data_IF_819294600136
#
_entry.id   IF_819294600136
#
_cell.length_a   1.000
_cell.length_b   1.000
_cell.length_c   1.000
_cell.angle_alpha   90.00
_cell.angle_beta   90.00
_cell.angle_gamma   90.00
#
_symmetry.space_group_name_H-M   'P 1'
#
loop_
_entity.id
_entity.type
_entity.pdbx_description
1 polymer ?
#
# COMPACT_ATOMS: atom_id res chain seq x y z
N UNK A 1 -21.72 29.85 -11.43
CA UNK A 1 -22.30 29.07 -10.46
C UNK A 1 -22.33 30.04 -9.20
N UNK A 2 -23.74 30.02 -8.93
CA UNK A 2 -23.82 30.73 -7.52
C UNK A 2 -23.14 30.44 -6.16
N UNK A 3 -22.92 31.53 -5.29
CA UNK A 3 -22.27 30.82 -3.85
C UNK A 3 -23.28 30.07 -3.06
N UNK A 4 -22.98 28.98 -3.18
CA UNK A 4 -24.08 28.29 -1.74
C UNK A 4 -23.84 28.82 -0.70
N UNK A 5 -25.30 29.63 -0.27
CA UNK A 5 -25.75 29.68 1.02
C UNK A 5 -25.78 28.55 2.24
N UNK A 6 -24.45 28.96 2.69
CA UNK A 6 -24.31 27.89 3.88
C UNK A 6 -25.06 28.42 5.35
N UNK A 7 -25.76 27.64 5.67
CA UNK A 7 -26.69 28.05 7.34
C UNK A 7 -25.33 28.57 7.91
N UNK A 8 -26.24 29.93 8.81
CA UNK A 8 -24.91 30.28 9.50
C UNK A 8 -24.25 29.66 10.91
N UNK A 9 -23.13 29.55 11.03
CA UNK A 9 -22.22 28.49 11.60
C UNK A 9 -22.18 28.74 13.21
N UNK A 10 -23.53 29.42 13.87
CA UNK A 10 -23.35 30.05 14.87
C UNK A 10 -23.47 29.13 16.23
N UNK A 11 -23.97 28.14 15.98
CA UNK A 11 -24.32 27.02 17.45
C UNK A 11 -22.87 26.15 17.52
N UNK A 12 -21.77 26.22 16.45
CA UNK A 12 -20.61 25.43 16.40
C UNK A 12 -19.46 25.50 18.05
N UNK A 13 -19.38 25.15 18.35
CA UNK A 13 -18.59 25.24 20.22
C UNK A 13 -17.39 26.20 19.84
N UNK A 14 -16.54 26.32 18.85
CA UNK A 14 -15.58 26.78 18.34
C UNK A 14 -15.84 28.39 17.20
N UNK A 15 -16.89 28.11 17.50
CA UNK A 15 -17.25 29.25 16.17
C UNK A 15 -16.97 30.77 16.35
N UNK A 16 -16.90 31.32 17.48
CA UNK A 16 -15.88 32.60 17.99
C UNK A 16 -14.73 32.72 17.62
N UNK A 17 -14.01 31.38 18.02
CA UNK A 17 -12.55 31.23 17.76
C UNK A 17 -11.92 30.88 16.26
N UNK A 18 -13.40 30.25 15.86
CA UNK A 18 -13.04 30.44 14.30
C UNK A 18 -13.11 31.93 13.46
N UNK A 19 -14.01 32.75 14.35
CA UNK A 19 -14.38 34.05 13.63
C UNK A 19 -13.38 34.96 14.08
N UNK A 20 -12.31 35.06 15.18
CA UNK A 20 -11.39 35.65 15.62
C UNK A 20 -10.23 34.95 14.67
N UNK A 21 -10.06 34.05 14.16
CA UNK A 21 -8.82 33.47 13.42
C UNK A 21 -9.25 33.95 11.95
N UNK A 22 -10.45 34.02 11.92
CA UNK A 22 -10.91 34.73 9.99
C UNK A 22 -10.27 36.07 10.45
N UNK A 23 -10.50 36.91 11.51
CA UNK A 23 -10.52 38.10 11.15
C UNK A 23 -8.92 38.52 12.13
N UNK A 24 -8.18 37.47 12.59
CA UNK A 24 -6.90 38.05 12.97
C UNK A 24 -5.14 37.17 11.51
N UNK A 25 -6.10 36.58 11.02
CA UNK A 25 -5.27 36.20 9.54
C UNK A 25 -4.55 37.19 8.27
N UNK A 26 -4.90 38.72 9.24
CA UNK A 26 -4.51 39.62 8.20
C UNK A 26 -3.12 39.97 7.81
N UNK A 27 -1.89 39.19 8.38
CA UNK A 27 -1.03 39.07 8.51
C UNK A 27 -0.65 38.35 7.41
N UNK A 28 -1.71 36.81 7.77
CA UNK A 28 -0.94 35.80 6.64
C UNK A 28 -1.91 36.21 5.12
N UNK A 29 -3.16 36.96 4.82
CA UNK A 29 -3.83 37.24 3.85
C UNK A 29 -2.72 38.08 2.85
N UNK A 30 -2.33 39.10 3.60
CA UNK A 30 -0.68 39.66 3.14
C UNK A 30 0.46 39.25 2.38
N UNK A 31 0.58 38.07 3.15
CA UNK A 31 1.73 37.18 2.57
C UNK A 31 1.07 36.53 1.10
N UNK A 32 1.96 36.57 0.19
CA UNK A 32 2.22 36.29 -1.09
C UNK A 32 2.14 34.39 -0.75
N UNK A 33 1.23 33.64 -1.70
CA UNK A 33 1.02 32.17 -1.39
C UNK A 33 2.20 31.37 -1.41
N UNK A 34 3.45 31.52 -2.37
CA UNK A 34 4.54 31.30 -2.47
C UNK A 34 5.04 31.27 -0.95
N UNK A 35 5.32 32.45 -0.22
CA UNK A 35 6.24 32.71 0.63
C UNK A 35 5.10 31.98 1.78
N UNK A 36 3.49 32.10 1.93
CA UNK A 36 3.48 31.06 3.17
C UNK A 36 3.26 29.60 2.48
N UNK A 37 3.43 28.91 1.61
CA UNK A 37 3.62 27.60 1.65
C UNK A 37 5.53 27.12 2.02
N UNK A 38 6.22 28.43 1.64
CA UNK A 38 7.80 28.39 2.28
C UNK A 38 7.68 28.24 3.99
N UNK A 39 6.84 29.41 4.48
CA UNK A 39 6.33 29.05 5.90
C UNK A 39 6.15 28.15 6.80
N UNK A 40 5.71 27.36 5.54
CA UNK A 40 5.01 26.31 6.17
C UNK A 40 5.53 25.18 6.05
N UNK A 41 6.86 25.06 5.01
CA UNK A 41 7.32 23.64 5.09
C UNK A 41 8.61 23.93 6.22
N UNK A 42 8.83 24.96 6.72
CA UNK A 42 10.02 25.05 7.62
C UNK A 42 9.02 25.29 8.67
N UNK A 43 7.63 25.15 9.22
CA UNK A 43 7.56 24.63 10.13
C UNK A 43 6.76 23.44 10.50
N UNK A 44 6.77 22.27 9.09
CA UNK A 44 6.02 21.35 9.11
C UNK A 44 7.42 20.73 9.17
N UNK A 45 8.48 21.08 8.90
CA UNK A 45 9.57 20.11 9.08
C UNK A 45 10.08 19.73 10.25
N UNK A 46 10.83 18.00 10.30
CA UNK A 46 11.18 17.60 11.32
C UNK A 46 12.24 17.44 11.06
N UNK A 47 13.23 17.35 11.72
CA UNK A 47 14.93 17.17 11.53
C UNK A 47 15.26 15.50 11.90
N UNK A 48 14.54 14.64 12.52
CA UNK A 48 14.29 13.48 12.86
C UNK A 48 13.64 12.84 11.99
N UNK A 49 14.09 11.36 11.58
CA UNK A 49 13.09 10.78 10.83
C UNK A 49 11.87 10.45 11.68
N UNK A 50 10.81 10.54 10.93
CA UNK A 50 9.28 10.39 11.76
C UNK A 50 9.05 9.02 11.58
N UNK A 51 8.56 8.40 12.84
CA UNK A 51 7.99 7.22 12.93
C UNK A 51 6.56 7.08 12.99
N UNK A 52 5.97 7.07 11.90
CA UNK A 52 4.50 7.10 12.30
C UNK A 52 3.85 6.00 13.11
N UNK A 53 2.91 6.81 13.81
CA UNK A 53 2.07 5.37 14.71
C UNK A 53 0.44 5.99 15.00
N UNK A 54 0.45 5.03 14.47
CA UNK A 54 -1.41 5.44 14.60
C UNK A 54 -2.08 6.03 15.72
N UNK A 55 -2.33 7.05 16.73
CA UNK A 55 -3.71 7.43 17.53
C UNK A 55 -3.93 6.43 18.18
N UNK A 56 -5.15 5.94 17.11
CA UNK A 56 -5.92 4.84 17.83
C UNK A 56 -6.48 3.94 16.27
N UNK A 57 -6.16 2.56 16.47
CA UNK A 57 -6.41 1.68 15.29
C UNK A 57 -7.55 2.08 14.69
N UNK A 58 -7.41 2.36 13.50
CA UNK A 58 -7.82 2.25 12.35
C UNK A 58 -8.03 3.82 11.60
N UNK A 59 -7.80 4.68 13.02
CA UNK A 59 -7.50 5.84 13.04
C UNK A 59 -6.65 6.44 11.41
N UNK A 60 -6.71 7.53 10.53
CA UNK A 60 -6.24 8.31 9.92
C UNK A 60 -5.30 9.39 10.35
N UNK A 61 -5.43 9.09 11.92
CA UNK A 61 -4.64 10.25 12.61
C UNK A 61 -3.08 9.61 13.29
N UNK A 62 -1.83 10.58 13.23
CA UNK A 62 -0.12 9.70 13.61
C UNK A 62 0.14 10.54 14.11
N UNK A 63 0.64 9.76 15.75
CA UNK A 63 1.30 10.86 16.13
C UNK A 63 2.67 10.30 15.80
N UNK A 64 3.97 11.30 15.98
CA UNK A 64 5.25 11.27 15.45
C UNK A 64 5.88 10.49 17.16
N UNK A 65 6.30 9.67 16.99
CA UNK A 65 7.86 9.88 18.06
C UNK A 65 9.03 9.75 17.55
N UNK A 66 9.71 10.87 17.78
CA UNK A 66 11.16 10.25 18.40
C UNK A 66 11.86 9.50 19.09
N UNK A 67 12.27 8.27 18.42
CA UNK A 67 13.07 7.75 19.32
C UNK A 67 14.24 7.83 20.33
N UNK A 68 13.71 8.82 21.35
CA UNK A 68 15.06 8.98 22.31
C UNK A 68 14.05 7.50 23.36
N UNK A 69 14.87 6.71 23.09
CA UNK A 69 14.83 5.76 23.87
C UNK A 69 15.65 5.86 25.25
N UNK A 70 15.13 7.00 26.05
CA UNK A 70 15.33 7.33 27.29
C UNK A 70 14.51 6.38 28.07
N UNK A 71 15.16 4.83 28.79
CA UNK A 71 15.09 4.06 29.09
C UNK A 71 15.58 4.60 30.62
N UNK A 72 14.91 5.39 31.13
CA UNK A 72 14.84 5.80 32.95
C UNK A 72 15.07 4.84 33.46
N UNK A 73 16.53 4.26 33.55
CA UNK A 73 16.88 2.90 34.91
C UNK A 73 16.15 3.02 35.97
N UNK A 74 15.03 3.11 36.28
CA UNK A 74 14.45 3.06 37.18
C UNK A 74 13.44 1.58 37.31
N UNK A 75 14.41 0.54 38.25
CA UNK A 75 14.24 -0.45 38.38
C UNK A 75 12.42 -1.12 38.79
N UNK A 76 11.46 -0.56 37.66
CA UNK A 76 10.18 -1.11 37.91
C UNK A 76 9.41 -1.87 37.34
N UNK A 77 9.56 -3.34 38.12
CA UNK A 77 9.02 -3.88 37.69
C UNK A 77 8.03 -4.19 36.62
N UNK A 78 8.29 -5.09 35.77
CA UNK A 78 7.23 -5.38 34.15
C UNK A 78 6.25 -6.22 34.96
N UNK A 79 5.03 -5.16 35.48
CA UNK A 79 3.64 -6.14 35.95
C UNK A 79 3.19 -5.23 34.38
N UNK A 80 2.89 -6.59 33.61
CA UNK A 80 1.57 -6.18 32.15
C UNK A 80 0.20 -5.88 32.55
N UNK A 81 0.48 -4.55 32.44
CA UNK A 81 -0.69 -3.74 32.21
C UNK A 81 -1.91 -3.80 31.16
N UNK A 82 -2.26 -4.65 30.99
CA UNK A 82 -3.25 -4.94 30.12
C UNK A 82 -4.32 -4.61 30.17
N UNK A 83 -4.49 -3.58 29.38
CA UNK A 83 -5.84 -2.77 29.10
C UNK A 83 -5.75 -1.37 29.14
N UNK A 84 -4.67 -0.66 30.19
CA UNK A 84 -4.56 0.88 29.91
C UNK A 84 -4.50 1.87 29.03
N UNK A 85 -5.15 2.44 27.65
CA UNK A 85 -4.77 3.11 26.79
C UNK A 85 -4.60 4.51 27.73
N UNK A 86 -2.99 4.96 28.93
CA UNK A 86 -2.75 5.68 28.93
C UNK A 86 -1.85 6.16 28.07
N UNK A 87 -2.79 7.32 26.99
CA UNK A 87 -2.48 7.86 26.52
C UNK A 87 -0.51 8.53 27.28
N UNK A 88 0.34 7.52 26.61
CA UNK A 88 1.70 7.75 27.26
C UNK A 88 2.47 9.45 26.74
N UNK A 89 1.89 10.56 27.56
CA UNK A 89 2.59 11.61 27.22
C UNK A 89 3.72 11.75 26.46
N UNK A 90 4.01 12.02 25.54
CA UNK A 90 4.91 12.19 24.67
C UNK A 90 5.54 13.53 25.37
N UNK A 91 6.77 13.03 26.35
CA UNK A 91 7.72 14.39 25.91
C UNK A 91 8.10 15.46 25.15
N UNK A 92 7.84 15.00 24.22
CA UNK A 92 8.28 15.36 22.87
C UNK A 92 7.16 16.40 22.28
N UNK A 93 7.30 17.69 22.03
CA UNK A 93 6.01 18.68 21.74
C UNK A 93 5.93 18.05 20.70
N UNK A 94 4.05 18.79 20.30
CA UNK A 94 3.52 18.30 19.27
C UNK A 94 4.03 18.68 18.09
N UNK A 95 4.54 18.23 16.76
CA UNK A 95 4.34 19.43 15.82
C UNK A 95 3.28 20.31 15.63
N UNK A 96 4.30 21.28 15.15
CA UNK A 96 4.41 22.66 14.76
C UNK A 96 2.91 23.10 14.46
N UNK A 97 2.78 22.12 12.93
CA UNK A 97 1.85 21.92 12.60
C UNK A 97 0.40 21.64 13.07
N UNK A 98 0.51 20.56 13.92
CA UNK A 98 -0.52 20.06 14.85
C UNK A 98 -1.40 21.29 15.81
N UNK A 99 -0.13 22.19 16.15
CA UNK A 99 -0.54 23.08 16.78
C UNK A 99 -1.11 24.40 16.01
N UNK A 100 -0.34 24.80 15.22
CA UNK A 100 -1.05 25.73 13.90
C UNK A 100 -2.30 25.17 13.29
N UNK A 101 -2.69 24.34 12.95
CA UNK A 101 -4.03 23.85 12.81
C UNK A 101 -4.94 23.80 13.72
N UNK A 102 -4.75 24.03 15.21
CA UNK A 102 -5.80 23.98 16.23
C UNK A 102 -6.11 25.63 16.38
N UNK A 103 -5.33 26.18 16.21
CA UNK A 103 -5.06 28.18 16.26
C UNK A 103 -5.79 28.86 15.46
N UNK A 104 -5.30 28.08 13.38
CA UNK A 104 -5.73 29.13 12.50
C UNK A 104 -6.65 27.96 11.31
N UNK A 105 -7.93 28.29 11.57
CA UNK A 105 -8.95 27.08 10.14
C UNK A 105 -8.07 27.37 8.60
N UNK A 106 -7.29 28.57 7.86
CA UNK A 106 -6.83 29.10 6.93
C UNK A 106 -5.57 28.21 6.86
N UNK A 107 -4.64 28.37 7.72
CA UNK A 107 -3.59 27.38 7.42
C UNK A 107 -4.00 26.27 7.65
N UNK A 108 -4.61 25.41 8.51
CA UNK A 108 -5.39 23.92 8.24
C UNK A 108 -5.58 23.78 6.63
N UNK A 109 -6.75 24.67 6.21
CA UNK A 109 -7.51 24.10 4.71
C UNK A 109 -6.01 24.28 3.89
N UNK A 110 -4.86 25.42 4.21
CA UNK A 110 -3.95 25.24 2.94
C UNK A 110 -2.94 24.13 3.39
N UNK A 111 -1.99 23.77 4.09
CA UNK A 111 -1.55 22.95 4.63
C UNK A 111 -2.57 21.13 4.30
N UNK A 112 -3.21 21.26 4.42
CA UNK A 112 -4.46 20.10 3.74
C UNK A 112 -4.53 20.08 2.58
N UNK A 113 -5.03 21.12 1.69
CA UNK A 113 -4.37 21.53 0.26
C UNK A 113 -3.14 20.74 -0.31
N UNK A 114 -2.47 21.60 0.56
CA UNK A 114 -1.09 21.35 -0.16
C UNK A 114 -0.28 20.56 1.21
N UNK A 115 0.01 19.05 1.42
CA UNK A 115 0.23 18.08 2.17
C UNK A 115 1.70 18.22 2.54
N UNK A 116 2.61 19.55 2.43
CA UNK A 116 3.60 19.78 2.41
C UNK A 116 4.79 18.70 3.62
N UNK A 117 3.47 18.29 4.65
CA UNK A 117 4.56 17.04 5.63
C UNK A 117 5.22 16.25 4.95
N UNK A 118 4.04 15.51 4.23
CA UNK A 118 4.97 13.87 3.35
C UNK A 118 5.80 14.52 2.25
N UNK A 119 6.45 15.88 1.97
CA UNK A 119 7.53 15.93 0.69
C UNK A 119 8.34 16.25 1.30
N UNK A 120 8.77 17.27 2.65
CA UNK A 120 9.82 17.54 3.15
C UNK A 120 10.30 16.79 4.41
N UNK A 121 9.61 15.95 4.86
CA UNK A 121 9.80 14.92 6.44
C UNK A 121 10.38 13.49 5.70
N UNK A 122 11.23 12.75 6.35
CA UNK A 122 11.86 12.16 6.12
C UNK A 122 11.22 10.85 7.10
N UNK A 123 10.85 9.58 6.61
CA UNK A 123 9.85 8.81 7.24
C UNK A 123 10.37 7.22 7.46
N UNK A 124 10.77 7.22 8.64
CA UNK A 124 11.28 5.76 9.09
C UNK A 124 9.75 4.53 9.44
N UNK A 125 10.06 3.47 8.43
CA UNK A 125 9.39 2.92 8.40
C UNK A 125 9.68 1.44 9.12
N UNK A 126 9.28 1.39 10.37
CA UNK A 126 9.96 0.04 11.44
C UNK A 126 8.98 -1.39 10.75
N UNK A 127 10.41 -2.37 10.74
CA UNK A 127 9.34 -3.92 10.77
C UNK A 127 9.32 -4.87 11.62
N UNK A 128 9.07 -4.85 12.71
CA UNK A 128 9.07 -5.52 14.11
C UNK A 128 8.10 -6.01 14.28
N UNK A 129 7.30 -4.94 15.81
CA UNK A 129 6.08 -5.04 16.05
C UNK A 129 5.71 -3.76 14.94
N UNK A 130 6.37 -3.04 14.19
CA UNK A 130 5.79 -1.89 13.64
C UNK A 130 5.77 -2.26 12.43
N UNK A 131 6.15 -3.28 11.95
CA UNK A 131 5.42 -3.95 10.26
C UNK A 131 3.77 -3.39 10.21
N UNK A 132 3.62 -3.71 11.27
CA UNK A 132 1.35 -3.40 11.27
C UNK A 132 1.47 -2.01 11.20
N UNK A 133 2.25 -1.27 11.91
CA UNK A 133 2.29 0.48 11.73
C UNK A 133 2.69 1.04 10.28
N UNK A 134 4.00 0.62 9.89
CA UNK A 134 4.31 0.98 8.35
C UNK A 134 3.01 0.46 7.47
N UNK A 135 3.01 -0.42 7.51
CA UNK A 135 1.31 -1.15 6.83
C UNK A 135 0.03 0.30 7.29
N UNK A 136 -0.42 0.00 8.20
CA UNK A 136 -1.22 0.60 8.89
C UNK A 136 -1.07 2.02 8.47
N UNK A 137 0.28 2.58 8.40
CA UNK A 137 0.38 4.19 8.05
C UNK A 137 0.45 4.26 6.43
N UNK A 138 0.78 3.63 5.45
CA UNK A 138 0.81 3.65 4.29
C UNK A 138 -0.39 3.51 3.48
N UNK A 139 -1.20 2.33 4.05
CA UNK A 139 -2.48 2.15 3.70
C UNK A 139 -4.04 3.29 4.06
N UNK A 140 -3.33 3.74 5.44
CA UNK A 140 -4.28 4.78 5.99
C UNK A 140 -4.39 6.21 4.98
N UNK A 141 -2.88 6.45 4.63
CA UNK A 141 -2.90 7.91 3.66
C UNK A 141 -3.78 7.67 2.42
N UNK A 142 -4.38 8.80 1.85
CA UNK A 142 -4.38 8.55 0.47
C UNK A 142 -3.26 8.49 -0.62
N UNK A 143 -3.47 7.54 -1.79
CA UNK A 143 -2.96 7.71 -2.98
C UNK A 143 -1.69 9.14 -3.52
N UNK A 144 -2.52 9.82 -3.02
CA UNK A 144 -2.07 11.67 -3.54
C UNK A 144 -1.40 11.39 -2.48
N UNK A 145 -1.69 11.46 -1.64
CA UNK A 145 -0.60 11.94 0.18
C UNK A 145 0.46 10.89 0.37
N UNK A 146 0.59 9.47 -0.46
CA UNK A 146 1.38 8.89 -0.44
C UNK A 146 2.64 8.64 -2.02
N UNK A 147 2.44 9.60 -3.17
CA UNK A 147 3.11 10.01 -3.98
C UNK A 147 3.78 10.84 -3.38
N UNK A 148 3.64 11.90 -2.93
CA UNK A 148 3.84 13.56 -2.04
C UNK A 148 5.27 13.12 -1.26
N UNK A 149 5.23 11.28 -0.60
CA UNK A 149 6.72 10.90 -0.02
C UNK A 149 7.75 11.12 -0.71
N UNK A 150 8.67 11.84 -0.34
CA UNK A 150 10.35 12.11 -1.40
C UNK A 150 11.28 10.89 -0.03
N UNK A 151 10.96 10.79 1.18
CA UNK A 151 12.66 10.38 1.98
C UNK A 151 11.41 9.20 2.49
N UNK A 152 11.73 7.98 2.51
CA UNK A 152 11.41 6.90 3.54
C UNK A 152 12.63 5.64 3.96
N UNK A 153 12.93 5.74 5.19
CA UNK A 153 13.68 4.42 5.35
C UNK A 153 12.77 3.19 5.92
N UNK A 154 13.24 2.01 5.29
CA UNK A 154 12.68 1.10 5.72
C UNK A 154 13.27 0.03 6.36
N UNK A 155 13.43 0.06 7.71
CA UNK A 155 13.95 -1.23 9.01
C UNK A 155 13.57 -2.74 8.75
N UNK A 156 14.19 -3.49 8.34
CA UNK A 156 14.39 -4.79 8.48
C UNK A 156 15.36 -4.97 9.36
N UNK A 157 14.69 -5.76 10.48
CA UNK A 157 15.37 -6.03 11.67
C UNK A 157 14.84 -7.80 11.55
N UNK A 158 16.25 -9.16 11.55
CA UNK A 158 16.27 -9.84 11.55
C UNK A 158 15.96 -10.31 12.62
N UNK A 159 14.28 -11.10 13.34
CA UNK A 159 14.33 -11.39 15.02
C UNK A 159 15.34 -12.49 15.25
N UNK A 160 15.76 -12.19 16.54
CA UNK A 160 17.08 -13.44 17.43
C UNK A 160 15.56 -14.28 17.68
N UNK A 161 14.61 -13.80 17.92
CA UNK A 161 13.62 -14.99 19.12
C UNK A 161 12.73 -16.36 17.90
N UNK A 162 12.92 -15.79 16.72
CA UNK A 162 11.89 -16.93 15.88
C UNK A 162 12.46 -18.03 14.90
N UNK A 163 13.73 -18.20 14.84
CA UNK A 163 14.35 -19.08 14.21
C UNK A 163 13.68 -20.75 13.79
N UNK A 164 12.30 -20.66 13.51
CA UNK A 164 11.97 -21.86 13.71
C UNK A 164 11.85 -22.17 12.51
N UNK A 165 11.94 -23.53 11.85
CA UNK A 165 11.52 -23.91 10.64
C UNK A 165 10.58 -23.68 9.69
N UNK A 166 9.32 -23.04 10.58
CA UNK A 166 8.85 -22.05 9.86
C UNK A 166 9.20 -21.13 8.76
N UNK A 167 10.40 -20.53 9.41
CA UNK A 167 10.91 -19.32 8.30
C UNK A 167 11.54 -20.05 7.30
N UNK A 168 12.47 -21.46 7.31
CA UNK A 168 12.43 -21.63 6.11
C UNK A 168 11.96 -22.07 4.91
N UNK A 169 10.69 -22.50 4.93
CA UNK A 169 9.78 -22.51 4.17
C UNK A 169 9.18 -21.30 3.39
N UNK A 170 8.87 -20.08 3.84
CA UNK A 170 8.65 -18.79 3.60
C UNK A 170 9.54 -17.89 2.95
N UNK A 171 10.29 -18.51 2.68
CA UNK A 171 11.70 -17.55 2.09
C UNK A 171 12.23 -17.73 0.94
N UNK A 172 12.08 -19.20 0.19
CA UNK A 172 12.34 -19.94 -0.87
C UNK A 172 11.41 -19.49 -1.65
N UNK A 173 10.24 -18.66 -1.80
CA UNK A 173 9.44 -17.65 -2.47
C UNK A 173 9.90 -16.67 -1.67
N UNK A 174 9.74 -15.27 -2.62
CA UNK A 174 9.76 -14.11 -1.69
C UNK A 174 8.29 -14.07 -1.61
N UNK A 175 7.87 -14.20 -0.61
CA UNK A 175 6.72 -13.09 0.35
C UNK A 175 7.41 -13.08 1.48
N UNK A 176 8.28 -11.94 1.69
CA UNK A 176 8.39 -10.64 2.42
C UNK A 176 7.23 -11.50 3.78
N UNK A 177 6.86 -11.25 4.80
CA UNK A 177 5.84 -11.47 5.89
C UNK A 177 4.69 -10.86 5.34
N UNK A 178 3.16 -11.11 4.86
CA UNK A 178 2.48 -10.85 4.10
C UNK A 178 2.41 -9.10 4.30
N UNK A 179 2.49 -8.72 4.85
CA UNK A 179 2.91 -7.04 5.23
C UNK A 179 3.79 -6.23 4.34
N UNK A 180 5.03 -7.27 4.13
CA UNK A 180 6.02 -6.63 3.94
C UNK A 180 6.08 -6.53 2.54
N UNK A 181 5.32 -7.16 1.64
CA UNK A 181 5.23 -7.19 0.19
C UNK A 181 4.11 -5.94 0.27
N UNK A 182 2.95 -6.12 0.47
CA UNK A 182 2.36 -4.69 0.80
C UNK A 182 2.77 -3.80 1.35
N UNK A 183 4.00 -3.19 1.72
CA UNK A 183 4.94 -2.24 2.58
C UNK A 183 5.04 -1.62 0.99
N UNK A 184 5.84 -2.43 0.77
CA UNK A 184 6.89 -2.44 -1.02
C UNK A 184 6.00 -1.63 -1.62
N UNK A 185 4.83 -2.78 -2.03
CA UNK A 185 3.54 -2.71 -3.16
C UNK A 185 3.35 -0.70 -2.85
N UNK A 186 3.17 -0.64 -1.87
CA UNK A 186 2.70 0.63 -1.49
C UNK A 186 3.67 1.90 -1.39
N UNK A 187 4.76 1.34 -1.33
CA UNK A 187 5.99 2.39 -1.84
C UNK A 187 6.41 2.79 -2.85
N UNK A 188 6.03 1.73 -3.39
CA UNK A 188 6.48 1.63 -5.08
C UNK A 188 5.01 2.91 -5.91
N UNK A 189 4.23 3.10 -5.14
CA UNK A 189 3.17 4.17 -5.58
C UNK A 189 3.35 5.70 -5.06
N UNK A 190 4.86 5.87 -4.42
CA UNK A 190 5.25 6.95 -4.35
C UNK A 190 6.06 7.75 -5.14
N UNK A 191 5.16 7.99 -6.31
CA UNK A 191 5.81 8.37 -7.27
C UNK A 191 7.03 9.60 -7.25
N UNK A 192 7.01 9.98 -6.15
CA UNK A 192 8.07 11.07 -6.00
C UNK A 192 8.92 10.97 -4.96
N UNK A 193 9.29 9.65 -4.78
CA UNK A 193 10.26 9.03 -4.07
C UNK A 193 11.47 9.10 -4.29
N UNK A 194 11.97 10.04 -3.73
CA UNK A 194 13.58 10.67 -4.67
C UNK A 194 14.43 9.63 -3.44
N UNK A 195 14.42 9.41 -2.25
CA UNK A 195 15.16 8.56 -1.28
C UNK A 195 14.46 7.34 -0.67
N UNK A 196 14.75 6.58 -1.35
CA UNK A 196 14.67 5.10 -0.65
C UNK A 196 15.67 4.10 0.07
N UNK A 197 15.71 4.30 1.45
CA UNK A 197 16.62 3.48 2.20
C UNK A 197 16.25 2.16 2.59
N UNK A 198 16.66 1.15 2.75
CA UNK A 198 16.11 -0.25 3.15
C UNK A 198 17.51 -0.25 3.81
N UNK A 199 17.50 -0.27 5.18
CA UNK A 199 18.02 -0.71 6.22
C UNK A 199 17.96 -2.23 6.91
N UNK A 200 19.03 -3.12 6.20
CA UNK A 200 19.10 -4.40 7.43
C UNK A 200 19.54 -4.28 8.39
N UNK A 201 19.33 -4.29 9.36
CA UNK A 201 20.39 -4.27 10.74
C UNK A 201 20.19 -5.48 11.89
N UNK A 202 21.08 -5.87 11.62
CA UNK A 202 21.92 -7.36 11.84
C UNK A 202 22.85 -7.32 13.49
N UNK A 203 22.56 -5.91 14.40
CA UNK A 203 23.15 -5.70 15.47
C UNK A 203 23.25 -6.47 16.30
N UNK A 204 21.64 -7.31 16.71
CA UNK A 204 21.43 -7.69 18.13
C UNK A 204 21.39 -9.11 18.17
N UNK A 205 21.48 -9.83 16.83
CA UNK A 205 21.70 -11.13 16.82
C UNK A 205 22.80 -11.91 17.25
N UNK A 206 24.00 -11.31 16.16
CA UNK A 206 25.27 -11.63 15.96
C UNK A 206 26.20 -11.82 17.46
N UNK A 207 25.70 -11.00 18.22
CA UNK A 207 26.28 -11.24 19.62
C UNK A 207 26.24 -12.51 20.85
N UNK A 208 24.52 -13.44 20.20
CA UNK A 208 24.51 -14.56 21.11
C UNK A 208 24.60 -16.10 20.13
N UNK A 209 24.17 -15.94 18.73
CA UNK A 209 24.54 -16.69 17.55
C UNK A 209 25.20 -16.70 16.43
N UNK A 210 26.64 -16.30 16.42
CA UNK A 210 27.55 -16.18 15.02
C UNK A 210 27.42 -16.66 13.92
N UNK A 211 27.03 -18.10 14.16
CA UNK A 211 26.79 -19.17 13.40
C UNK A 211 25.74 -19.00 12.43
N UNK A 212 24.67 -19.20 13.21
CA UNK A 212 23.05 -19.02 12.74
C UNK A 212 22.90 -17.39 11.96
N UNK A 213 23.36 -16.18 12.81
CA UNK A 213 23.88 -14.89 12.11
C UNK A 213 24.53 -14.68 10.46
N UNK A 214 26.14 -15.68 10.53
CA UNK A 214 26.35 -15.53 9.57
C UNK A 214 25.85 -16.39 8.38
N UNK A 215 25.03 -17.36 8.47
CA UNK A 215 24.08 -17.83 7.23
C UNK A 215 22.52 -17.73 7.03
N UNK A 216 22.24 -16.93 7.91
CA UNK A 216 21.10 -16.10 7.66
C UNK A 216 21.37 -14.46 6.95
N UNK A 217 22.40 -13.65 7.33
CA UNK A 217 23.05 -12.59 6.42
C UNK A 217 23.40 -13.38 5.39
N UNK A 218 24.13 -14.35 4.47
CA UNK A 218 24.48 -15.20 3.15
C UNK A 218 22.91 -15.03 3.21
N UNK A 219 22.44 -15.71 3.47
CA UNK A 219 20.56 -15.70 2.54
C UNK A 219 19.65 -14.50 2.59
N UNK A 220 20.19 -13.69 3.17
CA UNK A 220 19.70 -12.40 2.84
C UNK A 220 20.17 -11.81 1.94
N UNK A 221 21.97 -11.84 1.47
CA UNK A 221 22.77 -11.73 0.60
C UNK A 221 21.95 -12.40 -0.74
N UNK A 222 21.89 -13.34 -0.47
CA UNK A 222 21.24 -14.21 -2.25
C UNK A 222 20.23 -14.25 -2.89
N UNK A 223 18.91 -13.55 -1.25
CA UNK A 223 18.08 -13.39 -2.16
C UNK A 223 18.08 -11.74 -2.62
N UNK A 224 18.79 -10.38 -1.98
CA UNK A 224 19.52 -9.90 -3.02
C UNK A 224 19.97 -9.62 -4.28
N UNK A 225 20.68 -10.52 -4.34
CA UNK A 225 21.35 -11.21 -5.70
C UNK A 225 19.97 -12.01 -6.43
N UNK A 226 19.28 -12.54 -6.01
CA UNK A 226 18.13 -12.90 -7.04
C UNK A 226 17.37 -11.94 -7.67
N UNK A 227 17.44 -11.24 -6.59
CA UNK A 227 16.15 -9.99 -6.80
C UNK A 227 16.92 -8.98 -7.32
N UNK A 228 18.49 -8.41 -7.62
CA UNK A 228 18.95 -7.84 -8.52
C UNK A 228 19.07 -8.44 -10.12
N UNK A 229 19.23 -9.76 -9.86
CA UNK A 229 19.36 -11.22 -10.99
C UNK A 229 18.25 -10.36 -12.22
N UNK A 230 16.98 -10.76 -11.45
CA UNK A 230 15.76 -10.93 -11.80
C UNK A 230 15.70 -9.86 -13.02
N UNK A 231 14.93 -10.68 -13.97
CA UNK A 231 14.41 -9.69 -15.20
C UNK A 231 12.96 -8.88 -15.06
N UNK A 232 12.67 -8.98 -14.50
CA UNK A 232 11.22 -8.28 -13.99
C UNK A 232 11.42 -6.65 -13.63
N UNK A 233 11.30 -6.09 -14.42
CA UNK A 233 11.64 -4.65 -14.30
C UNK A 233 10.83 -3.98 -13.87
N UNK A 234 9.12 -4.64 -14.09
CA UNK A 234 8.12 -3.52 -13.90
C UNK A 234 7.49 -3.50 -12.48
N UNK A 235 7.71 -2.08 -11.97
CA UNK A 235 7.29 -1.37 -10.86
C UNK A 235 8.17 -1.91 -9.38
N UNK A 236 9.67 -2.20 -9.91
CA UNK A 236 10.84 -2.57 -8.69
C UNK A 236 11.42 -1.17 -7.85
N UNK A 237 11.44 -1.15 -6.81
CA UNK A 237 12.06 -0.09 -5.96
C UNK A 237 12.93 0.12 -6.14
N UNK A 238 13.90 -0.97 -7.17
CA UNK A 238 15.01 -0.41 -8.05
C UNK A 238 15.43 0.28 -8.93
N UNK A 239 13.94 0.68 -10.17
CA UNK A 239 13.38 1.98 -10.48
C UNK A 239 13.81 3.39 -10.28
N UNK A 240 13.67 3.47 -8.67
CA UNK A 240 13.64 4.49 -8.00
C UNK A 240 14.70 5.47 -8.32
N UNK A 241 14.98 6.50 -8.53
CA UNK A 241 15.75 7.50 -8.90
C UNK A 241 17.26 7.11 -7.99
N UNK A 242 16.66 7.31 -6.40
CA UNK A 242 17.93 7.34 -5.42
C UNK A 242 17.50 6.39 -4.52
N UNK A 243 17.24 5.00 -5.05
CA UNK A 243 16.98 3.81 -4.22
C UNK A 243 18.12 3.74 -4.02
N UNK A 244 18.44 3.38 -2.76
CA UNK A 244 19.46 3.04 -1.44
C UNK A 244 19.34 1.68 -0.88
N UNK A 245 20.25 0.81 -0.88
CA UNK A 245 20.24 -0.62 -0.27
C UNK A 245 21.05 -0.14 0.77
N UNK A 246 21.03 -0.39 2.07
CA UNK A 246 21.93 -0.15 3.19
C UNK A 246 21.99 -1.55 3.81
N UNK A 247 23.39 -2.08 4.29
CA UNK A 247 23.25 -3.09 4.99
C UNK A 247 24.27 -2.51 6.43
N UNK A 248 23.43 -2.85 7.74
CA UNK A 248 23.79 -2.29 8.82
C UNK A 248 24.14 -3.60 9.99
N UNK A 249 25.81 -3.75 9.98
CA UNK A 249 26.43 -5.04 10.94
C UNK A 249 26.87 -4.24 12.08
N UNK A 250 26.56 -4.48 13.49
CA UNK A 250 27.09 -3.66 14.75
C UNK A 250 27.05 -2.41 14.04
N UNK A 251 27.93 -1.74 14.14
CA UNK A 251 28.06 0.13 13.87
C UNK A 251 28.66 0.21 12.44
N UNK A 252 28.85 -0.75 11.54
CA UNK A 252 29.18 -0.78 10.67
C UNK A 252 28.04 -0.42 9.51
N UNK A 253 27.43 0.22 8.25
CA UNK A 253 27.00 0.33 7.57
C UNK A 253 27.34 0.48 6.00
N UNK A 254 26.82 -0.62 5.47
CA UNK A 254 27.51 -0.71 4.02
C UNK A 254 26.27 -0.41 3.34
N UNK A 255 26.36 0.98 2.22
CA UNK A 255 26.04 1.14 1.21
C UNK A 255 26.10 -0.29 0.35
N UNK A 256 25.02 -1.06 -0.21
CA UNK A 256 25.06 -1.67 -1.13
C UNK A 256 24.60 -1.67 -2.69
N UNK A 257 24.67 -0.35 -2.81
CA UNK A 257 24.31 0.25 -4.37
C UNK A 257 25.88 1.53 -4.68
N UNK A 258 27.05 1.65 -3.35
CA UNK A 258 28.00 2.10 -4.04
C UNK A 258 28.84 0.98 -3.77
N UNK A 259 29.90 1.50 -5.27
CA UNK A 259 31.14 1.00 -5.96
C UNK A 259 31.96 1.03 -4.66
N UNK A 260 31.59 1.99 -3.93
CA UNK A 260 33.48 2.59 -3.32
C UNK A 260 33.63 1.14 -2.37
N UNK A 261 34.86 0.56 -2.74
CA UNK A 261 35.22 -1.04 -2.28
C UNK A 261 35.17 -0.99 -0.15
N UNK A 262 34.69 -1.73 0.54
CA UNK A 262 34.33 -1.98 1.51
C UNK A 262 35.39 -1.93 2.73
N UNK A 263 35.71 -0.57 3.58
CA UNK A 263 36.90 -0.01 4.04
C UNK A 263 37.20 -0.79 5.27
N UNK A 264 38.58 -1.92 5.36
CA UNK A 264 38.86 -2.75 5.70
C UNK A 264 39.23 -2.32 7.61
N UNK A 265 38.86 -1.13 7.99
CA UNK A 265 38.42 -0.69 9.43
C UNK A 265 37.62 -0.89 9.83
N UNK A 266 36.95 -2.61 9.89
CA UNK A 266 36.47 -3.80 10.41
C UNK A 266 37.33 -4.11 11.73
N UNK A 267 36.95 -4.36 12.93
CA UNK A 267 37.62 -5.02 13.80
C UNK A 267 38.21 -6.12 13.03
N UNK A 268 39.10 -6.74 13.35
CA UNK A 268 40.01 -7.97 12.79
C UNK A 268 39.00 -9.22 13.13
N UNK A 269 38.11 -8.66 14.02
CA UNK A 269 37.83 -10.38 14.64
C UNK A 269 36.06 -10.35 14.40
N UNK A 270 36.19 -9.42 13.33
CA UNK A 270 34.50 -9.32 12.87
C UNK A 270 34.11 -10.34 12.22
N UNK A 271 33.07 -10.89 12.10
CA UNK A 271 32.37 -12.57 11.44
C UNK A 271 32.57 -11.74 10.23
N UNK A 272 32.39 -10.59 9.36
CA UNK A 272 32.63 -9.70 7.97
C UNK A 272 33.34 -10.25 7.78
N UNK A 273 34.61 -10.34 7.99
CA UNK A 273 36.18 -10.60 7.63
C UNK A 273 36.16 -12.31 6.92
N UNK A 274 34.82 -13.13 7.31
CA UNK A 274 35.24 -14.67 7.02
C UNK A 274 34.99 -14.38 5.51
N UNK A 275 36.02 -14.89 4.95
CA UNK A 275 35.55 -15.00 3.48
C UNK A 275 34.51 -15.55 2.69
N UNK A 276 33.99 -15.93 2.36
CA UNK A 276 32.42 -16.37 2.17
C UNK A 276 31.40 -14.88 1.97
N UNK A 277 31.56 -13.95 3.01
CA UNK A 277 30.68 -13.16 3.46
C UNK A 277 31.03 -12.02 2.59
N UNK A 278 32.01 -11.43 2.76
CA UNK A 278 32.60 -10.18 1.67
C UNK A 278 33.09 -10.26 0.71
N UNK A 279 33.21 -11.69 0.00
CA UNK A 279 32.74 -12.13 -1.66
C UNK A 279 31.21 -11.46 -2.19
N UNK A 280 30.48 -12.24 -1.31
CA UNK A 280 28.87 -12.18 -1.29
C UNK A 280 28.57 -10.88 -1.58
N UNK A 281 29.06 -9.96 -0.26
CA UNK A 281 28.70 -8.35 -0.24
C UNK A 281 29.17 -7.95 -1.20
N UNK A 282 30.55 -7.66 -2.12
CA UNK A 282 31.38 -7.57 -3.50
C UNK A 282 30.19 -7.65 -4.62
N UNK A 283 29.90 -8.90 -4.81
CA UNK A 283 28.80 -9.37 -5.45
C UNK A 283 27.56 -8.82 -5.25
N UNK A 284 27.38 -8.01 -4.75
CA UNK A 284 25.59 -7.81 -4.69
C UNK A 284 26.15 -6.42 -4.68
N UNK A 285 27.45 -5.96 -4.40
CA UNK A 285 27.24 -4.61 -4.65
C UNK A 285 27.70 -4.09 -6.35
N UNK A 286 28.07 -4.92 -6.98
CA UNK A 286 28.44 -4.89 -7.99
C UNK A 286 27.11 -5.37 -9.36
N UNK A 287 26.34 -6.12 -8.48
CA UNK A 287 24.95 -6.38 -9.37
C UNK A 287 23.85 -5.62 -9.64
N UNK A 288 23.87 -4.69 -7.80
CA UNK A 288 23.32 -3.71 -7.76
C UNK A 288 23.46 -2.83 -8.34
N UNK A 289 24.78 -1.79 -8.45
CA UNK A 289 25.48 -0.81 -9.38
C UNK A 289 25.38 -1.36 -10.85
N UNK A 290 25.17 -2.48 -11.49
CA UNK A 290 25.04 -2.82 -12.64
C UNK A 290 23.20 -2.84 -13.11
N UNK A 291 22.50 -3.26 -12.03
CA UNK A 291 21.56 -3.20 -12.46
C UNK A 291 20.75 -1.43 -12.77
N UNK A 292 21.29 -0.36 -11.22
CA UNK A 292 20.78 0.67 -11.34
C UNK A 292 21.65 1.30 -12.63
N UNK A 293 22.69 1.21 -12.89
CA UNK A 293 23.16 1.40 -14.31
C UNK A 293 21.93 1.25 -15.88
N UNK A 294 21.55 -0.71 -15.76
CA UNK A 294 20.78 -0.37 -16.98
C UNK A 294 19.18 0.54 -17.04
N UNK A 295 18.82 0.01 -15.41
CA UNK A 295 17.62 1.26 -15.19
C UNK A 295 17.53 2.29 -15.38
N UNK A 296 18.89 3.11 -15.42
CA UNK A 296 19.20 4.63 -15.83
C UNK A 296 19.34 5.08 -17.64
N UNK A 297 20.03 4.38 -17.75
CA UNK A 297 19.97 4.10 -19.42
C UNK A 297 18.44 3.52 -20.31
N UNK A 298 18.04 2.84 -19.68
CA UNK A 298 16.58 3.13 -20.09
C UNK A 298 15.85 4.17 -19.65
N UNK A 299 15.76 4.50 -18.82
CA UNK A 299 15.09 5.76 -18.46
C UNK A 299 15.50 6.66 -19.04
N UNK A 300 16.82 6.91 -19.52
CA UNK A 300 16.90 7.71 -20.57
C UNK A 300 16.64 7.52 -22.14
N UNK A 301 16.69 6.57 -22.72
CA UNK A 301 15.82 6.19 -24.18
C UNK A 301 14.91 6.17 -23.95
N UNK A 302 13.87 5.87 -22.89
CA UNK A 302 12.65 6.02 -22.83
C UNK A 302 11.93 7.79 -22.85
N UNK A 303 12.93 8.82 -22.39
CA UNK A 303 12.89 9.94 -22.35
C UNK A 303 13.11 10.51 -23.57
N UNK A 304 14.18 10.40 -24.30
CA UNK A 304 14.61 10.40 -26.01
C UNK A 304 13.38 9.99 -26.38
N UNK A 305 13.14 8.87 -26.49
CA UNK A 305 11.93 8.14 -27.07
C UNK A 305 10.37 9.24 -26.90
N UNK A 306 10.37 9.46 -26.18
CA UNK A 306 9.09 10.01 -25.32
C UNK A 306 9.51 11.93 -25.60
N UNK A 307 10.49 12.72 -25.83
CA UNK A 307 10.46 13.89 -26.42
C UNK A 307 10.57 13.76 -27.97
N UNK A 308 10.91 12.44 -28.54
CA UNK A 308 11.14 12.59 -29.95
C UNK A 308 9.22 11.93 -30.31
N UNK A 309 8.46 11.51 -29.58
CA UNK A 309 7.17 11.14 -30.16
C UNK A 309 6.75 12.50 -29.76
N UNK A 310 6.73 13.42 -28.98
CA UNK A 310 6.26 14.50 -28.65
C UNK A 310 6.66 15.73 -29.20
N UNK A 311 7.75 15.81 -29.73
CA UNK A 311 7.94 16.35 -30.52
C UNK A 311 7.24 16.53 -32.18
N UNK A 312 7.43 14.98 -32.39
CA UNK A 312 6.54 14.55 -33.72
C UNK A 312 4.92 14.68 -33.58
N UNK A 313 4.84 14.77 -32.51
CA UNK A 313 3.26 14.87 -31.99
C UNK A 313 2.83 16.58 -32.32
N UNK A 314 3.83 17.23 -31.81
CA UNK A 314 3.98 19.19 -31.83
C UNK A 314 3.64 19.08 -33.64
N UNK A 315 4.87 18.45 -34.36
CA UNK A 315 4.65 18.66 -35.74
C UNK A 315 3.29 18.69 -36.33
N UNK A 316 2.81 17.26 -35.77
CA UNK A 316 1.40 16.93 -36.11
C UNK A 316 0.52 17.73 -35.53
N UNK A 317 -0.05 18.55 -35.07
CA UNK A 317 -0.42 18.87 -34.36
C UNK A 317 -0.54 20.30 -34.24
N UNK A 318 0.49 20.68 -34.57
CA UNK A 318 0.41 22.29 -35.61
C UNK A 318 -0.24 21.74 -37.35
N UNK A 319 -0.11 20.53 -37.61
CA UNK A 319 -0.95 20.29 -39.13
C UNK A 319 -2.11 19.28 -38.76
N UNK A 320 -2.90 19.03 -37.24
CA UNK A 320 -4.08 18.32 -37.16
C UNK A 320 -5.06 19.07 -36.50
N UNK A 321 -5.00 21.13 -36.37
CA UNK A 321 -6.28 21.61 -35.90
C UNK A 321 -7.17 21.42 -37.08
N UNK A 322 -7.92 20.11 -36.84
CA UNK A 322 -9.13 19.84 -37.06
C UNK A 322 -9.43 18.75 -36.61
N UNK A 323 -10.98 18.40 -36.00
CA UNK A 323 -11.48 17.41 -35.48
C UNK A 323 -10.82 16.75 -34.17
N UNK A 324 -12.07 16.66 -32.97
CA UNK A 324 -12.94 16.25 -32.48
C UNK A 324 -11.88 15.09 -31.41
N UNK A 325 -13.12 14.46 -30.23
CA UNK A 325 -12.67 14.66 -29.18
C UNK A 325 -12.76 13.10 -28.89
N UNK A 326 -12.54 12.83 -27.34
CA UNK A 326 -13.09 11.55 -26.51
C UNK A 326 -12.22 10.11 -26.48
N UNK A 327 -11.31 9.92 -25.77
CA UNK A 327 -11.49 8.42 -25.07
C UNK A 327 -11.18 8.38 -23.70
N UNK A 328 -11.65 7.75 -23.17
CA UNK A 328 -11.60 7.20 -21.57
C UNK A 328 -11.50 5.94 -21.26
N UNK A 329 -11.09 6.26 -19.58
CA UNK A 329 -10.04 5.35 -18.80
C UNK A 329 -11.10 4.12 -18.75
N UNK A 330 -10.00 3.44 -19.02
CA UNK A 330 -10.46 1.29 -18.28
C UNK A 330 -9.81 1.37 -16.80
N UNK A 331 -10.27 0.69 -16.31
CA UNK A 331 -9.87 0.16 -14.94
C UNK A 331 -9.92 -1.38 -14.98
N UNK A 332 -8.70 -1.68 -15.04
CA UNK A 332 -7.88 -2.98 -14.89
C UNK A 332 -9.01 -4.12 -14.09
N UNK A 333 -9.90 -4.96 -15.30
CA UNK A 333 -10.21 -6.04 -14.89
C UNK A 333 -9.83 -7.67 -15.69
N UNK A 334 -8.44 -7.33 -16.42
CA UNK A 334 -7.77 -7.94 -17.20
C UNK A 334 -7.21 -9.52 -16.89
N UNK A 335 -7.91 -10.41 -16.35
CA UNK A 335 -7.18 -11.98 -16.19
C UNK A 335 -5.81 -12.04 -17.18
N UNK A 336 -4.36 -12.59 -16.88
CA UNK A 336 -3.71 -12.85 -16.92
C UNK A 336 -3.55 -13.90 -18.22
N UNK A 337 -2.76 -13.91 -19.63
CA UNK A 337 -3.06 -15.07 -20.63
C UNK A 337 -2.68 -16.11 -20.18
N UNK A 338 -3.18 -17.20 -20.15
CA UNK A 338 -3.32 -18.69 -20.15
C UNK A 338 -1.71 -19.49 -19.93
N UNK A 339 -0.73 -18.31 -21.25
CA UNK A 339 0.57 -18.73 -20.68
C UNK A 339 1.43 -18.30 -19.86
N UNK A 340 0.59 -17.42 -18.91
CA UNK A 340 1.76 -16.88 -17.64
C UNK A 340 0.89 -17.85 -16.40
N UNK A 341 -0.18 -18.46 -16.58
CA UNK A 341 -0.72 -19.33 -15.41
C UNK A 341 0.10 -20.61 -15.67
N UNK A 342 0.97 -20.98 -16.85
CA UNK A 342 1.86 -22.19 -17.32
C UNK A 342 3.33 -22.74 -15.87
N UNK A 343 3.36 -21.26 -15.54
CA UNK A 343 4.43 -21.28 -14.90
C UNK A 343 4.11 -21.61 -12.93
N UNK A 344 5.42 -22.18 -12.26
CA UNK A 344 5.02 -22.45 -10.76
C UNK A 344 4.43 -21.23 -9.88
N UNK A 345 4.38 -19.91 -10.59
CA UNK A 345 4.66 -18.82 -9.75
C UNK A 345 3.14 -17.81 -10.23
N UNK A 346 2.81 -18.68 -11.49
CA UNK A 346 1.32 -18.49 -12.04
C UNK A 346 0.30 -19.40 -11.22
N UNK A 347 0.63 -20.61 -11.07
CA UNK A 347 -0.08 -21.83 -9.98
C UNK A 347 -0.43 -21.13 -8.82
N UNK A 348 0.39 -20.90 -8.37
CA UNK A 348 0.80 -20.20 -6.57
C UNK A 348 -0.42 -18.37 -6.73
N UNK A 349 0.01 -17.62 -7.88
CA UNK A 349 -1.28 -16.75 -8.34
C UNK A 349 -2.74 -17.07 -7.76
N UNK A 350 -2.41 -18.27 -8.69
CA UNK A 350 -4.03 -18.32 -8.86
C UNK A 350 -5.05 -18.72 -8.04
N UNK A 351 -3.82 -20.03 -7.14
CA UNK A 351 -3.98 -20.25 -5.76
C UNK A 351 -4.61 -19.24 -4.83
N UNK A 352 -3.74 -18.63 -4.90
CA UNK A 352 -3.92 -16.82 -4.11
C UNK A 352 -5.38 -16.28 -4.57
N UNK A 353 -5.77 -16.55 -5.83
CA UNK A 353 -7.25 -15.77 -6.12
C UNK A 353 -8.41 -16.70 -5.76
N UNK A 354 -8.40 -17.97 -5.87
CA UNK A 354 -9.49 -18.71 -5.53
C UNK A 354 -9.37 -18.49 -3.70
N UNK A 355 -8.60 -18.29 -3.06
CA UNK A 355 -8.47 -18.43 -1.57
C UNK A 355 -9.25 -16.75 -1.99
N UNK A 356 -8.77 -15.64 -2.25
CA UNK A 356 -9.59 -14.93 -1.97
C UNK A 356 -10.99 -15.28 -2.30
N UNK A 357 -11.07 -15.61 -3.42
CA UNK A 357 -12.77 -15.40 -3.78
C UNK A 357 -12.86 -16.73 -2.80
N UNK A 358 -13.59 -17.30 -2.69
CA UNK A 358 -14.11 -18.81 -1.25
C UNK A 358 -14.19 -17.62 -0.04
N UNK A 359 -13.44 -16.71 0.23
CA UNK A 359 -12.84 -15.68 1.73
C UNK A 359 -13.94 -14.46 1.42
N UNK A 360 -14.23 -13.86 0.60
CA UNK A 360 -14.76 -12.76 -0.09
C UNK A 360 -16.19 -12.57 0.72
N UNK A 361 -16.80 -11.55 1.40
CA UNK A 361 -17.70 -11.26 1.71
C UNK A 361 -19.17 -11.49 0.92
N UNK A 362 -20.49 -12.37 0.93
CA UNK A 362 -21.57 -12.42 0.02
C UNK A 362 -21.79 -10.86 -1.19
N UNK A 363 -22.03 -10.26 0.21
CA UNK A 363 -22.60 -8.63 -0.56
C UNK A 363 -21.31 -8.23 -1.45
N UNK A 364 -20.30 -8.31 -0.88
CA UNK A 364 -19.13 -7.70 -1.76
C UNK A 364 -19.09 -8.34 -3.28
N UNK A 365 -19.02 -10.28 -2.96
CA UNK A 365 -18.84 -10.88 -4.42
C UNK A 365 -19.80 -10.26 -5.31
N UNK A 366 -21.26 -10.25 -4.81
CA UNK A 366 -22.33 -10.10 -5.82
C UNK A 366 -22.39 -8.49 -6.49
N UNK A 367 -21.74 -7.68 -5.76
CA UNK A 367 -21.47 -6.26 -5.96
C UNK A 367 -20.02 -6.45 -7.03
N UNK A 368 -19.00 -6.95 -6.79
CA UNK A 368 -17.73 -6.80 -8.04
C UNK A 368 -18.25 -7.92 -8.69
N UNK A 369 -19.04 -9.27 -8.78
CA UNK A 369 -18.48 -9.94 -9.80
C UNK A 369 -20.24 -10.48 -10.52
N UNK A 370 -20.21 -11.06 -11.39
CA UNK A 370 -21.62 -11.37 -11.78
C UNK A 370 -21.34 -12.89 -11.92
N UNK A 371 -22.65 -13.47 -11.81
CA UNK A 371 -22.60 -15.72 -11.25
C UNK A 371 -21.59 -15.66 -12.90
N UNK A 372 -22.52 -15.23 -14.11
CA UNK A 372 -21.73 -15.41 -15.40
C UNK A 372 -20.17 -15.68 -15.46
N UNK A 373 -19.68 -14.21 -15.09
CA UNK A 373 -18.25 -14.03 -15.05
C UNK A 373 -17.69 -15.15 -14.23
N UNK A 374 -18.07 -15.99 -12.96
CA UNK A 374 -17.37 -16.87 -12.04
C UNK A 374 -17.20 -18.29 -12.57
N UNK A 375 -18.29 -18.39 -13.69
CA UNK A 375 -18.63 -19.44 -14.24
C UNK A 375 -17.75 -19.98 -15.21
N UNK A 376 -17.79 -18.58 -16.22
CA UNK A 376 -16.63 -18.95 -17.02
C UNK A 376 -14.95 -18.77 -16.35
N UNK A 377 -14.64 -18.76 -15.10
CA UNK A 377 -13.33 -18.88 -14.81
C UNK A 377 -13.37 -20.47 -14.81
N UNK A 378 -11.92 -21.32 -15.33
CA UNK A 378 -11.75 -22.49 -14.89
C UNK A 378 -12.06 -23.30 -13.53
N UNK A 379 -12.54 -24.25 -13.49
CA UNK A 379 -12.73 -24.94 -12.17
C UNK A 379 -11.96 -24.85 -11.49
N UNK A 380 -11.46 -24.86 -10.01
CA UNK A 380 -10.34 -25.70 -9.00
C UNK A 380 -9.68 -26.78 -9.34
N UNK A 381 -10.97 -27.90 -9.72
CA UNK A 381 -10.46 -28.86 -9.87
C UNK A 381 -10.08 -29.74 -11.44
N UNK A 382 -9.66 -28.40 -12.10
CA UNK A 382 -9.11 -28.70 -13.66
C UNK A 382 -7.50 -27.80 -13.44
N UNK A 383 -7.25 -27.52 -12.57
CA UNK A 383 -6.17 -26.76 -12.54
C UNK A 383 -4.79 -27.99 -11.64
N UNK A 384 -5.30 -29.20 -11.04
CA UNK A 384 -4.15 -30.06 -10.82
C UNK A 384 -3.98 -30.78 -12.13
N UNK A 385 -4.65 -30.57 -12.98
CA UNK A 385 -4.81 -31.44 -14.40
C UNK A 385 -3.60 -30.49 -15.41
N UNK A 386 -3.83 -29.16 -15.11
CA UNK A 386 -2.79 -28.37 -16.26
C UNK A 386 -1.57 -28.36 -15.38
N UNK A 387 -1.35 -28.09 -13.75
CA UNK A 387 -0.51 -28.32 -13.17
C UNK A 387 0.24 -29.80 -13.14
N UNK A 388 -0.01 -31.03 -13.68
CA UNK A 388 0.84 -31.49 -13.80
C UNK A 388 1.39 -32.06 -14.85
N UNK A 389 1.39 -31.04 -15.61
CA UNK A 389 2.49 -30.74 -17.20
C UNK A 389 3.51 -30.47 -16.85
N UNK A 390 3.08 -28.96 -15.71
CA UNK A 390 4.09 -27.94 -15.40
C UNK A 390 5.12 -28.34 -14.23
N UNK A 391 4.50 -29.25 -13.59
CA UNK A 391 5.07 -30.00 -11.67
C UNK A 391 5.71 -30.82 -11.92
N UNK A 392 5.91 -31.77 -12.98
CA UNK A 392 6.41 -32.92 -13.10
C UNK A 392 7.93 -33.50 -12.22
N UNK A 393 8.19 -32.79 -11.89
CA UNK A 393 9.45 -32.60 -10.84
C UNK A 393 8.76 -32.86 -9.56
N UNK A 394 7.80 -32.15 -8.91
CA UNK A 394 6.93 -32.07 -7.53
C UNK A 394 6.09 -33.49 -7.88
N UNK A 395 5.54 -33.79 -9.02
CA UNK A 395 5.03 -35.29 -8.54
C UNK A 395 5.81 -36.42 -8.66
N UNK A 396 6.84 -36.21 -9.35
CA UNK A 396 8.00 -37.52 -9.27
C UNK A 396 9.17 -37.39 -7.70
N UNK A 397 9.43 -36.46 -7.68
CA UNK A 397 10.62 -36.49 -6.63
C UNK A 397 9.94 -36.19 -5.64
N UNK A 398 8.69 -35.54 -5.62
CA UNK A 398 8.58 -34.47 -3.95
C UNK A 398 6.96 -35.31 -4.06
N UNK A 399 6.76 -36.69 -3.88
CA UNK A 399 5.19 -36.92 -4.05
C UNK A 399 4.46 -36.79 -2.85
N UNK A 400 4.79 -36.75 -1.78
CA UNK A 400 3.60 -35.92 -0.64
C UNK A 400 3.19 -34.70 -0.79
N UNK A 401 4.35 -33.94 -1.33
CA UNK A 401 3.90 -32.48 -1.91
C UNK A 401 3.12 -32.47 -3.06
N UNK A 402 3.04 -32.93 -3.80
CA UNK A 402 2.09 -33.04 -4.59
C UNK A 402 0.69 -33.76 -4.21
N UNK A 403 0.40 -34.61 -3.61
CA UNK A 403 -0.22 -35.34 -2.56
C UNK A 403 -1.13 -34.10 -1.87
N UNK A 404 -0.29 -33.04 -0.85
CA UNK A 404 -0.65 -32.19 -0.63
C UNK A 404 -1.08 -31.29 -1.41
N UNK A 405 -1.20 -30.69 -2.22
CA UNK A 405 -0.91 -29.58 -3.26
C UNK A 405 -2.66 -30.08 -3.96
N UNK A 406 -2.88 -31.26 -4.62
CA UNK A 406 -3.96 -31.95 -5.11
C UNK A 406 -5.06 -31.60 -4.08
N UNK A 407 -5.18 -32.15 -2.90
CA UNK A 407 -5.81 -32.15 -1.54
C UNK A 407 -6.22 -30.67 -1.24
N UNK A 408 -5.13 -29.91 -1.37
CA UNK A 408 -5.60 -28.31 -1.42
C UNK A 408 -6.50 -27.65 -2.41
N UNK A 409 -6.06 -27.84 -3.85
CA UNK A 409 -7.19 -27.85 -4.72
C UNK A 409 -8.76 -29.17 -4.49
N UNK A 410 -8.89 -29.99 -4.24
CA UNK A 410 -10.35 -30.55 -4.02
C UNK A 410 -10.83 -29.80 -2.83
N UNK A 411 -10.25 -28.94 -2.04
CA UNK A 411 -10.87 -28.18 -0.77
C UNK A 411 -11.05 -26.79 -1.25
N UNK A 412 -10.18 -26.78 -2.05
CA UNK A 412 -10.63 -24.80 -2.83
C UNK A 412 -11.88 -25.32 -3.55
N UNK A 413 -11.86 -26.36 -4.43
CA UNK A 413 -13.23 -27.08 -5.33
C UNK A 413 -14.44 -26.57 -4.38
N UNK A 414 -14.73 -27.49 -3.51
CA UNK A 414 -16.07 -27.54 -2.78
C UNK A 414 -16.23 -26.12 -2.09
N UNK A 415 -15.41 -25.27 -1.55
CA UNK A 415 -15.64 -24.34 -1.32
C UNK A 415 -15.95 -23.21 -2.41
N UNK A 416 -15.48 -23.29 -3.48
CA UNK A 416 -15.87 -22.73 -5.11
C UNK A 416 -16.96 -22.94 -4.93
N UNK A 417 -17.67 -24.02 -5.21
CA UNK A 417 -19.37 -24.58 -5.60
C UNK A 417 -20.08 -24.14 -4.60
N UNK A 418 -19.76 -24.17 -3.17
CA UNK A 418 -20.37 -23.61 -2.22
C UNK A 418 -20.74 -22.24 -2.21
N UNK A 419 -19.50 -21.31 -3.18
CA UNK A 419 -19.73 -20.30 -2.61
C UNK A 419 -20.62 -19.70 -4.33
N UNK A 420 -20.53 -20.44 -5.23
CA UNK A 420 -21.13 -19.97 -6.17
C UNK A 420 -22.65 -20.48 -6.29
N UNK A 421 -22.61 -21.49 -5.28
CA UNK A 421 -24.29 -21.89 -4.97
C UNK A 421 -24.75 -20.89 -4.03
N UNK A 422 -24.32 -19.70 -3.41
CA UNK A 422 -24.67 -18.78 -2.10
C UNK A 422 -25.01 -17.67 -3.10
N UNK A 423 -24.37 -17.26 -4.54
CA UNK A 423 -24.57 -16.49 -4.79
C UNK A 423 -25.60 -16.52 -6.03
N UNK A 424 -25.77 -17.41 -6.42
CA UNK A 424 -27.00 -17.56 -7.36
C UNK A 424 -28.19 -17.66 -6.24
N UNK A 425 -28.19 -18.40 -5.49
CA UNK A 425 -29.08 -17.92 -4.59
C UNK A 425 -29.67 -17.01 -4.15
N UNK A 426 -28.24 -16.14 -3.92
CA UNK A 426 -28.63 -14.18 -3.48
C UNK A 426 -28.88 -13.28 -4.55
N UNK A 427 -28.69 -13.43 -5.91
CA UNK A 427 -28.91 -13.25 -7.09
C UNK A 427 -31.16 -13.49 -7.32
N UNK A 428 -31.02 -14.47 -6.87
CA UNK A 428 -32.64 -14.95 -7.15
C UNK A 428 -33.30 -13.91 -5.79
N UNK A 429 -33.10 -13.98 -4.80
CA UNK A 429 -33.37 -13.18 -3.28
C UNK A 429 -33.83 -11.58 -4.21
N UNK A 430 -32.29 -11.30 -4.58
CA UNK A 430 -32.63 -9.85 -4.73
C UNK A 430 -33.87 -9.61 -6.24
N UNK A 431 -33.77 -10.67 -7.13
CA UNK A 431 -34.76 -10.59 -8.41
C UNK A 431 -36.18 -10.60 -7.67
N UNK A 432 -36.09 -11.23 -6.90
CA UNK A 432 -37.70 -11.72 -6.09
C UNK A 432 -37.92 -10.42 -5.42
N UNK A 433 -37.09 -9.62 -4.36
CA UNK A 433 -37.21 -8.11 -4.14
C UNK A 433 -37.60 -7.42 -5.01
N UNK A 434 -36.95 -7.21 -6.08
CA UNK A 434 -36.97 -6.31 -7.22
C UNK A 434 -38.56 -6.69 -7.30
N UNK A 435 -38.89 -7.33 -8.15
CA UNK A 435 -40.24 -7.88 -8.74
C UNK A 435 -41.15 -7.36 -7.53
N UNK A 436 -41.30 -7.70 -6.77
CA UNK A 436 -41.68 -7.40 -5.41
C UNK A 436 -42.25 -6.04 -5.38
N UNK A 437 -41.44 -5.68 -5.45
CA UNK A 437 -41.01 -3.85 -5.19
C UNK A 437 -41.79 -3.22 -6.61
N UNK A 438 -41.59 -3.71 -7.89
CA UNK A 438 -41.71 -3.22 -9.15
C UNK A 438 -43.87 -3.67 -8.80
N UNK A 439 -44.22 -4.58 -8.41
CA UNK A 439 -45.47 -4.73 -7.85
C UNK A 439 -46.00 -3.81 -7.01
N UNK A 440 -45.25 -3.70 -6.19
CA UNK A 440 -46.01 -2.42 -5.18
C UNK A 440 -45.84 -0.94 -5.72
N UNK A 441 -45.25 -0.93 -6.96
CA UNK A 441 -45.00 0.35 -7.80
C UNK A 441 -46.32 0.61 -8.25
N UNK A 442 -46.48 -0.47 -9.30
CA UNK A 442 -47.56 -0.42 -10.29
C UNK A 442 -49.11 -0.49 -9.50
N UNK A 443 -49.49 -1.14 -8.35
CA UNK A 443 -50.96 -1.19 -7.32
C UNK A 443 -50.85 0.47 -6.93
N UNK A 444 -49.31 1.14 -6.35
CA UNK A 444 -49.33 2.31 -6.16
C UNK A 444 -50.01 3.37 -7.18
N UNK A 445 -49.24 2.91 -8.91
CA UNK A 445 -49.63 4.32 -9.46
C UNK A 445 -51.45 3.55 -10.09
N UNK A 446 -51.95 2.82 -9.91
CA UNK A 446 -53.30 2.07 -10.24
C UNK A 446 -53.95 2.46 -8.93
N UNK A 447 -53.90 2.59 -8.06
CA UNK A 447 -54.36 3.59 -6.99
C UNK A 447 -54.39 4.73 -7.07
N UNK A 448 -53.29 5.35 -7.85
CA UNK A 448 -53.16 6.81 -7.85
C UNK A 448 -54.31 7.30 -8.96
N UNK A 449 -54.29 6.42 -10.04
CA UNK A 449 -55.06 6.37 -11.19
C UNK A 449 -56.54 6.28 -10.77
N UNK A 450 -56.96 5.42 -10.28
CA UNK A 450 -58.19 5.22 -9.94
C UNK A 450 -58.68 6.71 -8.95
N UNK A 451 -58.03 7.06 -8.10
CA UNK A 451 -58.47 8.32 -7.33
C UNK A 451 -58.64 9.52 -8.13
N UNK A 452 -57.83 9.35 -8.95
CA UNK A 452 -58.11 10.78 -10.37
C UNK A 452 -58.79 10.52 -10.66
N UNK A 453 -59.45 9.13 -11.41
CA UNK A 453 -60.82 9.17 -12.64
C UNK A 453 -62.33 9.64 -10.87
N UNK A 454 -61.59 8.84 -9.59
CA UNK A 454 -62.91 9.64 -8.81
C UNK A 454 -63.20 11.00 -8.36
N UNK A 455 -61.72 11.94 -8.80
CA UNK A 455 -61.99 13.56 -8.47
C UNK A 455 -62.53 13.79 -10.30
N UNK A 456 -62.19 13.36 -11.35
CA UNK A 456 -62.91 13.55 -12.65
C UNK A 456 -64.19 13.37 -12.82
N UNK A 457 -64.50 12.51 -12.06
CA UNK A 457 -66.13 12.24 -12.23
C UNK A 457 -67.23 13.52 -12.38
N UNK A 458 -67.98 14.19 -13.45
CA UNK A 458 -68.47 14.80 -13.37
C UNK A 458 -69.92 15.32 -12.55
N UNK A 459 -69.73 16.23 -11.65
CA UNK A 459 -70.95 16.00 -10.52
C UNK A 459 -72.38 16.48 -11.26
N UNK A 460 -73.13 15.39 -11.72
CA UNK A 460 -74.39 15.49 -12.38
C UNK A 460 -75.03 16.66 -11.10
N UNK A 461 -75.01 17.89 -11.47
CA UNK A 461 -76.09 18.70 -11.07
C UNK A 461 -77.79 17.57 -10.82
N UNK A 462 -77.68 17.33 -10.40
CA UNK A 462 -79.62 16.92 -10.48
C UNK A 462 -80.02 18.12 -10.53
N UNK A 463 -80.56 18.40 -11.70
CA UNK A 463 -81.82 19.06 -11.60
C UNK A 463 -82.84 18.70 -11.31
N UNK A 464 -83.64 18.81 -10.07
CA UNK A 464 -84.74 18.98 -9.55
C UNK A 464 -84.98 19.91 -9.00
N UNK A 465 -86.37 20.84 -9.84
CA UNK A 465 -86.90 21.43 -9.65
C UNK A 465 -87.51 21.73 -8.46
#
# INVERSE_FOLDING_TARGET
MAPNDHEPVDNHPNASITQRNLNMSGFLKNIPQEIRFDIYEYAVYVDKPIVPKQVVARSNKFVWRSHTTERKHGNDTALEDKDNHRILKSTEDPLVVTQLARTCRTIYFEVEAVPVFYRINHFRLNGHRWQNEALRFLTAITPARRSLIRYATVFCAPEPFFWSDTWRKSFLAFPLTRNWGHIFTLICQCDNLQRLVISVNLTKAGTYYPQAFAREMNRSLELCLESARSADETRSCWSLPSFELTLTIGDLTINLMNTEPIDPVLAPNSCVHKDPLAKLITEVKHLAASRKLRLTQKDGQAKIMAAQVTGIQLQDAVSASQQDSNIGCEVGSSWETLDSIMTKIGLCRLEGFYRFLVNLPLCALASSYKLEDLQAIPEPKEIPKLADAIMLHLKYEKPRSWKFYVKTWATLQSRFEARVARLAQYEEREARKAAAAAKLRSLREERQRQRLRRLRRPRVLSDTE
#
